data_IF_499189602542
#
_entry.id   IF_499189602542
#
_cell.length_a   1.000
_cell.length_b   1.000
_cell.length_c   1.000
_cell.angle_alpha   90.00
_cell.angle_beta   90.00
_cell.angle_gamma   90.00
#
_symmetry.space_group_name_H-M   'P 1'
#
loop_
_entity.id
_entity.type
_entity.pdbx_description
1 polymer ?
#
# COMPACT_ATOMS: atom_id res chain seq x y z
N UNK A 1 6.35 -5.92 -21.11
CA UNK A 1 6.86 -7.37 -19.98
C UNK A 1 7.94 -6.73 -19.89
N UNK A 2 8.57 -6.81 -18.69
CA UNK A 2 10.00 -6.24 -18.08
C UNK A 2 10.55 -7.51 -17.46
N UNK A 3 11.38 -8.93 -17.89
CA UNK A 3 11.43 -10.04 -18.18
C UNK A 3 12.27 -9.87 -16.88
N UNK A 4 12.70 -9.02 -15.79
CA UNK A 4 13.20 -9.10 -14.90
C UNK A 4 12.55 -8.74 -13.64
N UNK A 5 11.74 -10.03 -13.35
CA UNK A 5 11.79 -10.35 -11.98
C UNK A 5 12.44 -10.35 -10.72
N UNK A 6 12.80 -9.00 -10.04
CA UNK A 6 13.69 -9.39 -9.48
C UNK A 6 13.38 -10.03 -8.31
N UNK A 7 14.38 -11.60 -8.42
CA UNK A 7 14.26 -12.85 -7.33
C UNK A 7 14.19 -12.09 -5.90
N UNK A 8 13.12 -12.93 -5.42
CA UNK A 8 12.38 -11.97 -4.27
C UNK A 8 13.76 -11.53 -3.08
N UNK A 9 14.04 -9.91 -2.70
CA UNK A 9 15.69 -10.20 -1.48
C UNK A 9 15.17 -10.96 -0.44
N UNK A 10 15.51 -12.15 -0.27
CA UNK A 10 15.12 -12.71 1.58
C UNK A 10 16.41 -12.25 1.83
N UNK A 11 16.32 -11.59 2.95
CA UNK A 11 16.57 -11.11 4.01
C UNK A 11 16.78 -12.36 5.31
N UNK A 12 18.17 -13.18 5.28
CA UNK A 12 18.22 -13.83 6.28
C UNK A 12 19.14 -13.68 7.75
N UNK A 13 18.78 -12.75 8.37
CA UNK A 13 19.65 -12.47 9.41
C UNK A 13 20.30 -13.33 9.94
N UNK A 14 21.87 -12.52 10.27
CA UNK A 14 22.40 -13.75 11.60
C UNK A 14 22.35 -13.69 12.80
N UNK A 15 21.66 -14.44 12.83
CA UNK A 15 21.59 -15.45 14.27
C UNK A 15 22.80 -16.28 15.18
N UNK A 16 23.82 -15.75 14.38
CA UNK A 16 25.01 -16.42 15.16
C UNK A 16 24.93 -16.32 16.61
N UNK A 17 25.30 -15.25 17.31
CA UNK A 17 25.88 -14.47 18.57
C UNK A 17 24.22 -13.85 19.31
N UNK A 18 22.91 -14.33 18.66
CA UNK A 18 21.93 -14.12 19.23
C UNK A 18 21.29 -14.81 20.94
N UNK A 19 21.33 -14.06 21.95
CA UNK A 19 20.68 -14.52 23.01
C UNK A 19 19.32 -15.60 22.93
N UNK A 20 19.26 -16.87 23.62
CA UNK A 20 17.58 -17.63 23.19
C UNK A 20 16.25 -16.86 23.20
N UNK A 21 16.59 -15.69 24.01
CA UNK A 21 15.31 -14.57 24.31
C UNK A 21 15.30 -13.88 23.02
N UNK A 22 15.88 -14.18 22.13
CA UNK A 22 15.84 -13.45 21.29
C UNK A 22 15.62 -13.87 19.87
N UNK A 23 15.43 -15.37 20.26
CA UNK A 23 15.32 -15.88 18.42
C UNK A 23 13.88 -15.87 18.32
N UNK A 24 13.29 -15.95 19.09
CA UNK A 24 11.41 -15.52 18.40
C UNK A 24 11.37 -14.38 17.94
N UNK A 25 11.59 -13.16 18.95
CA UNK A 25 11.71 -11.57 18.41
C UNK A 25 12.39 -11.53 17.12
N UNK A 26 13.17 -12.37 16.54
CA UNK A 26 14.45 -12.45 15.32
C UNK A 26 13.67 -13.09 14.27
N UNK A 27 13.02 -14.54 14.58
CA UNK A 27 12.33 -14.85 13.69
C UNK A 27 11.14 -14.36 12.77
N UNK A 28 10.51 -12.83 13.79
CA UNK A 28 8.99 -12.49 13.78
C UNK A 28 9.54 -11.38 13.03
N UNK A 29 11.01 -10.44 13.45
CA UNK A 29 11.51 -9.33 12.66
C UNK A 29 11.82 -9.71 10.94
N UNK A 30 12.24 -11.02 10.97
CA UNK A 30 12.67 -11.78 9.38
C UNK A 30 11.10 -11.70 8.76
N UNK A 31 10.15 -12.39 9.07
CA UNK A 31 8.64 -12.72 8.75
C UNK A 31 8.39 -11.37 8.59
N UNK A 32 8.57 -9.98 9.20
CA UNK A 32 8.14 -8.60 8.88
C UNK A 32 8.62 -8.37 7.61
N UNK A 33 10.27 -8.31 7.34
CA UNK A 33 10.74 -7.78 6.30
C UNK A 33 10.22 -8.11 5.11
N UNK A 34 10.13 -10.40 5.14
CA UNK A 34 9.57 -10.54 4.02
C UNK A 34 8.23 -10.27 3.80
N UNK A 35 7.55 -10.11 4.65
CA UNK A 35 6.16 -9.13 4.34
C UNK A 35 6.18 -8.01 4.18
N UNK A 36 7.23 -6.91 4.26
CA UNK A 36 7.32 -5.75 3.47
C UNK A 36 7.60 -6.20 1.89
N UNK A 37 8.60 -7.40 1.57
CA UNK A 37 8.67 -7.28 0.10
C UNK A 37 7.15 -7.93 -0.39
N UNK A 38 6.44 -9.15 -0.15
CA UNK A 38 5.57 -9.39 0.32
C UNK A 38 4.11 -8.14 -0.34
N UNK A 39 4.18 -7.00 0.46
CA UNK A 39 3.34 -6.18 0.23
C UNK A 39 3.80 -5.43 -1.43
N UNK A 40 4.17 -5.38 -1.91
CA UNK A 40 5.23 -4.75 -2.95
C UNK A 40 4.32 -5.57 -4.23
N UNK A 41 4.71 -6.75 -3.83
CA UNK A 41 4.10 -7.79 -5.21
C UNK A 41 2.66 -8.24 -4.85
N UNK A 42 1.93 -7.49 -3.71
CA UNK A 42 0.51 -7.29 -3.57
C UNK A 42 0.07 -5.87 -4.30
N UNK A 43 1.13 -4.80 -4.38
CA UNK A 43 0.74 -3.81 -4.92
C UNK A 43 0.68 -3.71 -6.76
N UNK A 44 1.78 -4.97 -7.17
CA UNK A 44 1.97 -5.04 -8.63
C UNK A 44 1.16 -5.55 -8.76
N UNK A 45 0.21 -6.65 -8.49
CA UNK A 45 -0.75 -7.74 -8.91
C UNK A 45 -1.66 -6.46 -8.56
N UNK A 46 -2.59 -5.64 -7.79
CA UNK A 46 -3.55 -4.58 -8.04
C UNK A 46 -3.17 -3.49 -9.17
N UNK A 47 -1.72 -3.40 -9.63
CA UNK A 47 -1.92 -2.73 -10.69
C UNK A 47 -1.90 -3.54 -11.98
N UNK A 48 -1.41 -4.76 -12.33
CA UNK A 48 -2.07 -5.42 -13.51
C UNK A 48 -3.46 -5.57 -13.48
N UNK A 49 -3.80 -6.00 -12.37
CA UNK A 49 -5.78 -5.84 -12.47
C UNK A 49 -6.67 -4.47 -12.73
N UNK A 50 -5.98 -3.21 -12.26
CA UNK A 50 -6.23 -2.36 -12.72
C UNK A 50 -5.93 -1.85 -14.65
N UNK A 51 -4.98 -2.28 -14.75
CA UNK A 51 -4.54 -1.57 -16.20
C UNK A 51 -5.10 -2.55 -16.90
N UNK A 52 -5.12 -3.89 -16.67
CA UNK A 52 -6.27 -5.26 -17.40
C UNK A 52 -7.57 -4.55 -17.59
N UNK A 53 -8.15 -4.22 -16.50
CA UNK A 53 -9.70 -4.15 -16.56
C UNK A 53 -9.95 -2.66 -16.96
N UNK A 54 -8.74 -1.46 -16.86
CA UNK A 54 -9.00 -0.90 -17.97
C UNK A 54 -8.71 -0.90 -19.41
N UNK A 55 -7.97 -1.41 -19.71
CA UNK A 55 -7.15 -1.53 -21.07
C UNK A 55 -8.34 -2.67 -21.47
N UNK A 56 -9.33 -3.10 -21.29
CA UNK A 56 -10.68 -4.29 -21.55
C UNK A 56 -11.99 -3.04 -21.60
N UNK A 57 -11.45 -2.68 -20.51
CA UNK A 57 -13.07 -1.21 -20.85
C UNK A 57 -12.97 -0.20 -22.24
N UNK A 58 -11.34 -0.02 -22.27
CA UNK A 58 -11.37 1.05 -23.39
C UNK A 58 -11.53 0.53 -24.66
N UNK A 59 -11.40 -0.66 -24.92
CA UNK A 59 -11.51 -1.66 -26.13
C UNK A 59 -13.74 -1.49 -26.25
N UNK A 60 -13.70 -2.62 -24.84
CA UNK A 60 -15.65 -2.80 -25.02
C UNK A 60 -15.92 -1.46 -25.38
N UNK A 61 -15.54 0.05 -25.14
CA UNK A 61 -16.22 1.18 -25.75
C UNK A 61 -15.91 1.05 -27.18
N UNK A 62 -15.26 0.58 -27.71
CA UNK A 62 -14.75 0.98 -29.11
C UNK A 62 -15.59 0.05 -30.13
N UNK A 63 -16.49 -0.89 -29.59
CA UNK A 63 -17.47 -1.95 -30.20
C UNK A 63 -18.73 -1.44 -30.23
N UNK A 64 -19.46 -1.77 -31.15
CA UNK A 64 -20.95 -0.91 -31.21
C UNK A 64 -21.82 -1.84 -30.36
N UNK A 65 -21.31 -2.94 -29.96
CA UNK A 65 -22.20 -4.36 -29.90
C UNK A 65 -21.73 -4.47 -28.74
N UNK A 66 -20.82 -4.17 -27.41
CA UNK A 66 -20.59 -5.02 -26.42
C UNK A 66 -21.73 -5.29 -25.28
N UNK A 67 -21.51 -5.83 -24.83
CA UNK A 67 -22.10 -6.19 -23.41
C UNK A 67 -22.28 -5.24 -22.37
N UNK A 68 -22.70 -4.67 -22.11
CA UNK A 68 -22.78 -3.92 -20.94
C UNK A 68 -22.53 -4.05 -19.32
N UNK A 69 -22.63 -5.59 -19.15
CA UNK A 69 -22.55 -6.00 -18.32
C UNK A 69 -20.96 -6.24 -18.32
N UNK A 70 -20.46 -6.78 -19.15
CA UNK A 70 -18.43 -6.41 -19.15
C UNK A 70 -17.90 -5.72 -18.70
N UNK A 71 -18.55 -4.28 -19.15
CA UNK A 71 -18.13 -3.04 -19.13
C UNK A 71 -18.46 -2.70 -17.65
N UNK A 72 -19.08 -3.20 -16.90
CA UNK A 72 -19.70 -2.98 -15.29
C UNK A 72 -18.91 -3.99 -14.87
N UNK A 73 -18.04 -5.06 -15.36
CA UNK A 73 -17.40 -5.98 -14.61
C UNK A 73 -16.12 -5.43 -14.49
N UNK A 74 -15.82 -4.76 -15.55
CA UNK A 74 -14.43 -4.13 -15.82
C UNK A 74 -14.36 -3.32 -14.79
N UNK A 75 -15.60 -1.95 -14.98
CA UNK A 75 -15.27 -1.27 -13.72
C UNK A 75 -15.47 -1.53 -12.15
N UNK A 76 -16.03 -2.41 -12.15
CA UNK A 76 -16.08 -3.55 -10.27
C UNK A 76 -14.64 -3.68 -10.50
N UNK A 77 -13.83 -4.79 -11.51
CA UNK A 77 -12.33 -4.73 -10.99
C UNK A 77 -11.67 -3.69 -11.12
N UNK A 78 -12.01 -2.59 -11.72
CA UNK A 78 -10.80 -1.16 -11.23
C UNK A 78 -11.31 -0.73 -10.09
N UNK A 79 -12.62 -0.48 -9.41
CA UNK A 79 -12.61 -0.32 -8.10
C UNK A 79 -11.88 -1.81 -6.72
N UNK A 80 -11.90 -2.94 -7.36
CA UNK A 80 -11.16 -4.00 -6.05
C UNK A 80 -10.10 -3.61 -6.68
N UNK A 81 -8.55 -3.25 -7.34
CA UNK A 81 -8.11 -3.29 -7.79
C UNK A 81 -7.76 -2.05 -6.53
N UNK A 82 -8.17 -1.14 -7.00
CA UNK A 82 -7.79 0.39 -6.51
C UNK A 82 -8.40 0.21 -4.84
N UNK A 83 -9.38 -0.48 -4.24
CA UNK A 83 -9.01 -0.78 -2.97
C UNK A 83 -7.80 -1.70 -2.50
N UNK A 84 -7.92 -2.55 -3.37
CA UNK A 84 -6.44 -3.40 -2.22
C UNK A 84 -5.42 -2.88 -2.30
N UNK A 85 -5.22 -1.95 -3.32
CA UNK A 85 -4.25 -0.85 -3.60
C UNK A 85 -3.64 -0.34 -2.27
N UNK A 86 -4.77 0.04 -2.11
CA UNK A 86 -4.88 1.17 -0.83
C UNK A 86 -4.90 0.38 0.34
N UNK A 87 -5.77 -0.64 0.52
CA UNK A 87 -5.06 -1.19 1.95
C UNK A 87 -3.52 -1.95 2.22
N UNK A 88 -3.05 -2.12 0.56
CA UNK A 88 -1.58 -2.20 1.01
C UNK A 88 -0.75 -1.74 1.43
N UNK A 89 -0.79 -0.20 0.79
CA UNK A 89 -0.25 1.21 1.24
C UNK A 89 -0.42 1.00 2.52
N UNK A 90 -1.49 0.78 3.54
CA UNK A 90 -1.62 1.00 4.49
C UNK A 90 -0.62 -0.29 5.40
N UNK A 91 -0.86 -1.67 5.27
CA UNK A 91 -0.56 -2.35 5.84
C UNK A 91 1.38 -2.72 5.18
N UNK A 92 1.42 -2.45 4.23
CA UNK A 92 3.35 -1.97 3.96
C UNK A 92 3.31 -0.52 5.34
N UNK A 93 2.42 0.26 5.50
CA UNK A 93 2.94 1.47 6.49
C UNK A 93 3.17 0.53 7.74
N UNK A 94 2.45 -0.21 8.15
CA UNK A 94 2.13 -0.88 9.63
C UNK A 94 3.16 -1.58 9.65
N UNK A 95 3.74 -2.29 9.08
CA UNK A 95 4.47 -3.65 8.37
C UNK A 95 5.67 -3.18 9.16
N UNK A 96 6.43 -1.86 8.36
CA UNK A 96 7.49 -0.70 8.51
C UNK A 96 7.64 -0.54 9.85
N UNK A 97 6.76 0.11 10.47
CA UNK A 97 6.56 0.52 11.96
C UNK A 97 6.59 -0.43 12.70
N UNK A 98 5.88 -1.91 12.32
CA UNK A 98 6.51 -2.79 13.42
C UNK A 98 7.59 -3.45 13.53
N UNK A 99 8.45 -3.22 12.34
CA UNK A 99 10.03 -3.96 11.98
C UNK A 99 10.60 -2.88 12.95
N UNK A 100 10.27 -1.48 13.13
CA UNK A 100 10.90 -0.46 14.08
C UNK A 100 10.69 -0.89 15.23
N UNK A 101 9.68 -1.18 15.98
CA UNK A 101 8.95 -1.15 17.02
C UNK A 101 9.79 -2.65 17.84
N UNK A 102 10.24 -3.46 17.14
CA UNK A 102 10.83 -4.97 17.40
C UNK A 102 12.09 -4.69 17.96
N UNK A 103 12.59 -4.29 17.24
CA UNK A 103 14.19 -3.80 16.95
C UNK A 103 14.56 -3.94 18.63
N UNK A 104 13.94 -3.00 19.59
CA UNK A 104 14.07 -3.34 20.93
C UNK A 104 14.19 -4.48 21.88
N UNK A 105 13.78 -5.82 20.82
CA UNK A 105 12.84 -7.20 21.36
C UNK A 105 14.57 -7.93 21.17
N UNK A 106 15.27 -7.56 20.10
CA UNK A 106 16.60 -8.38 19.70
C UNK A 106 17.34 -7.14 19.50
N UNK A 107 18.37 -6.80 20.72
CA UNK A 107 19.06 -6.23 20.91
C UNK A 107 20.75 -6.43 20.08
N UNK A 108 20.72 -7.68 19.98
CA UNK A 108 21.69 -8.25 19.50
C UNK A 108 22.15 -8.03 17.49
N UNK A 109 20.79 -7.77 17.30
CA UNK A 109 20.82 -7.44 15.55
C UNK A 109 20.51 -6.05 15.50
N UNK A 110 19.58 -5.79 16.54
CA UNK A 110 19.53 -4.42 16.34
C UNK A 110 20.89 -3.64 16.74
N UNK A 111 21.85 -3.83 17.78
CA UNK A 111 23.11 -2.96 17.56
C UNK A 111 23.62 -2.81 16.03
N UNK A 112 23.49 -3.91 15.01
CA UNK A 112 23.92 -3.91 13.89
C UNK A 112 23.14 -2.99 12.45
N UNK A 113 22.12 -2.87 13.36
CA UNK A 113 20.89 -2.23 12.13
C UNK A 113 21.26 -0.80 11.98
N UNK A 114 21.32 -0.07 11.01
CA UNK A 114 21.60 1.31 10.44
C UNK A 114 20.52 2.17 10.38
N UNK A 115 20.25 2.55 11.98
CA UNK A 115 19.09 3.48 12.07
C UNK A 115 19.08 4.28 11.46
N UNK A 116 19.89 5.28 10.57
CA UNK A 116 19.31 6.21 9.67
C UNK A 116 18.76 6.08 8.67
N UNK A 117 19.26 4.73 7.98
CA UNK A 117 18.29 4.06 6.85
C UNK A 117 17.00 3.49 7.09
N UNK A 118 16.81 3.18 8.38
CA UNK A 118 15.28 2.58 8.63
C UNK A 118 14.54 4.40 8.82
N UNK A 119 15.34 4.89 9.33
CA UNK A 119 14.10 6.17 9.55
C UNK A 119 14.15 6.79 8.57
N UNK A 120 15.18 7.27 7.63
CA UNK A 120 14.88 7.51 5.93
C UNK A 120 13.99 6.96 5.43
N UNK A 121 13.70 5.23 5.41
CA UNK A 121 12.61 4.55 4.43
C UNK A 121 11.05 5.59 5.21
N UNK A 122 10.73 5.61 6.70
CA UNK A 122 9.61 6.13 7.36
C UNK A 122 9.55 7.26 6.90
N UNK A 123 10.62 8.27 6.66
CA UNK A 123 10.61 9.40 6.10
C UNK A 123 9.69 9.47 4.78
N UNK A 124 10.47 8.65 3.95
CA UNK A 124 10.07 8.54 2.62
C UNK A 124 9.04 8.03 2.91
N UNK A 125 8.39 7.19 3.38
CA UNK A 125 7.19 6.90 3.15
C UNK A 125 6.04 7.99 3.55
N UNK A 126 6.22 8.59 4.88
CA UNK A 126 5.20 9.71 4.89
C UNK A 126 5.25 10.71 3.92
N UNK A 127 6.23 10.96 3.49
CA UNK A 127 6.37 11.56 2.43
C UNK A 127 5.53 11.53 1.47
N UNK A 128 5.67 10.28 1.00
CA UNK A 128 5.09 10.06 -0.26
C UNK A 128 3.62 9.77 -0.16
N UNK A 129 2.88 9.17 1.00
CA UNK A 129 1.37 8.42 1.05
C UNK A 129 1.01 9.30 2.38
N UNK A 130 1.02 11.42 2.36
CA UNK A 130 0.58 11.93 3.67
C UNK A 130 -1.03 11.07 4.28
N UNK A 131 -2.30 11.00 3.21
CA UNK A 131 -3.12 10.62 3.62
C UNK A 131 -3.67 9.03 3.52
N UNK A 132 -2.66 8.30 3.76
CA UNK A 132 -2.87 6.92 3.21
C UNK A 132 -4.05 5.98 4.73
N UNK A 133 -3.79 6.71 5.66
CA UNK A 133 -4.98 6.11 7.09
C UNK A 133 -5.74 6.50 6.27
N UNK A 134 -6.16 7.84 5.81
CA UNK A 134 -7.93 8.49 5.28
C UNK A 134 -8.19 8.18 4.23
N UNK A 135 -7.63 7.11 3.41
CA UNK A 135 -7.74 6.43 1.91
C UNK A 135 -7.75 5.02 2.26
N UNK A 136 -7.23 4.41 3.61
CA UNK A 136 -7.86 3.12 4.05
C UNK A 136 -9.24 3.12 4.05
N UNK A 137 -9.14 4.65 5.14
CA UNK A 137 -10.63 4.58 5.85
C UNK A 137 -11.55 4.64 5.32
N UNK A 138 -11.41 5.43 4.17
CA UNK A 138 -12.27 5.77 2.77
C UNK A 138 -12.97 4.41 2.27
N UNK A 139 -12.31 3.39 1.41
CA UNK A 139 -12.15 2.15 0.74
C UNK A 139 -12.50 1.00 1.94
N UNK A 140 -12.34 0.91 3.37
CA UNK A 140 -12.53 0.08 4.24
C UNK A 140 -14.10 0.32 4.50
N UNK A 141 -14.38 1.63 4.74
CA UNK A 141 -15.95 1.65 5.57
C UNK A 141 -16.79 1.77 4.79
N UNK A 142 -16.92 1.68 3.47
CA UNK A 142 -18.07 2.37 2.55
C UNK A 142 -19.41 2.46 2.97
N UNK A 143 -19.57 1.53 3.37
CA UNK A 143 -21.45 1.20 3.78
C UNK A 143 -21.20 2.53 5.52
N UNK A 144 -20.55 1.95 6.36
CA UNK A 144 -20.73 2.89 7.60
C UNK A 144 -21.21 4.48 6.93
N UNK A 145 -20.10 4.78 5.92
CA UNK A 145 -19.75 6.48 5.32
C UNK A 145 -21.34 6.73 4.93
N UNK A 146 -22.15 5.79 4.50
CA UNK A 146 -23.75 6.36 3.63
C UNK A 146 -24.44 5.24 4.44
N UNK A 147 -24.34 4.98 6.00
CA UNK A 147 -25.61 4.38 6.78
C UNK A 147 -26.69 5.18 7.17
N UNK A 148 -26.66 6.22 7.40
CA UNK A 148 -27.85 8.02 7.38
C UNK A 148 -26.79 8.92 6.70
N UNK A 149 -28.20 9.75 6.97
CA UNK A 149 -27.74 11.23 5.61
C UNK A 149 -26.99 12.11 7.04
N UNK A 150 -27.32 11.77 8.05
CA UNK A 150 -25.81 12.51 9.20
C UNK A 150 -24.53 12.41 8.46
N UNK A 151 -23.97 10.89 8.59
CA UNK A 151 -22.91 10.63 8.19
C UNK A 151 -22.27 10.80 6.81
N UNK A 152 -23.49 10.62 6.06
CA UNK A 152 -23.35 10.63 4.39
C UNK A 152 -23.21 12.59 4.34
N UNK A 153 -23.72 13.46 5.45
CA UNK A 153 -23.16 15.14 5.03
C UNK A 153 -21.98 15.15 5.72
N UNK A 154 -21.41 14.16 7.38
CA UNK A 154 -19.95 14.20 7.86
C UNK A 154 -19.20 14.12 6.82
N UNK A 155 -18.67 13.32 6.15
CA UNK A 155 -18.14 12.36 4.97
C UNK A 155 -18.33 13.36 3.65
N UNK A 156 -18.85 14.68 3.46
CA UNK A 156 -18.90 15.40 2.04
C UNK A 156 -18.15 16.29 2.29
N UNK A 157 -17.88 16.64 0.86
CA UNK A 157 -16.72 18.11 0.93
C UNK A 157 -18.08 19.11 1.12
N UNK A 158 -17.65 20.38 2.05
CA UNK A 158 -18.38 21.18 1.82
C UNK A 158 -17.91 22.42 1.15
N UNK A 159 -18.36 22.78 0.29
CA UNK A 159 -17.84 24.10 -0.72
C UNK A 159 -18.86 25.20 -0.55
N UNK A 160 -18.55 26.72 -1.33
CA UNK A 160 -19.24 27.44 -0.97
C UNK A 160 -20.75 26.98 -2.68
N UNK A 161 -20.64 26.44 -3.02
CA UNK A 161 -21.78 25.70 -3.90
C UNK A 161 -22.35 24.39 -3.17
N UNK A 162 -22.25 24.12 -2.17
CA UNK A 162 -22.98 22.94 -1.49
C UNK A 162 -21.85 21.87 -1.25
N UNK A 163 -22.66 20.58 -0.71
CA UNK A 163 -22.26 19.65 -0.42
C UNK A 163 -22.03 18.85 -1.07
N UNK A 164 -20.82 18.31 -1.52
CA UNK A 164 -20.77 17.32 -2.81
C UNK A 164 -19.77 15.69 -2.33
N UNK A 165 -20.34 15.36 -2.28
CA UNK A 165 -19.79 13.46 -1.99
C UNK A 165 -19.45 12.93 -3.23
N UNK A 166 -18.37 12.15 -2.58
CA UNK A 166 -17.79 11.44 -3.84
C UNK A 166 -17.14 9.85 -3.43
N UNK A 167 -17.54 8.96 -4.16
CA UNK A 167 -17.66 7.26 -3.43
C UNK A 167 -16.59 6.85 -4.68
N UNK A 168 -15.86 6.33 -4.77
CA UNK A 168 -14.85 5.50 -5.31
C UNK A 168 -14.91 5.60 -6.70
N UNK A 169 -14.41 7.00 -6.68
CA UNK A 169 -14.20 7.93 -7.96
C UNK A 169 -12.99 7.76 -8.77
N UNK A 170 -12.65 7.48 -9.85
CA UNK A 170 -11.69 7.83 -10.47
C UNK A 170 -11.27 8.92 -11.98
N UNK A 171 -10.09 9.59 -11.23
CA UNK A 171 -9.72 10.16 -12.70
C UNK A 171 -8.67 9.82 -13.05
N UNK A 172 -8.74 9.71 -14.62
CA UNK A 172 -7.68 8.65 -14.54
C UNK A 172 -6.87 7.47 -13.76
N UNK A 173 -6.04 7.41 -13.39
CA UNK A 173 -5.45 6.79 -11.93
C UNK A 173 -5.49 6.73 -11.45
N UNK A 174 -6.40 7.88 -10.69
CA UNK A 174 -6.65 8.41 -8.62
C UNK A 174 -7.49 8.12 -8.86
N UNK A 175 -7.42 7.34 -8.08
CA UNK A 175 -8.50 7.03 -6.69
C UNK A 175 -8.99 8.17 -6.29
N UNK A 176 -10.35 8.41 -6.00
CA UNK A 176 -10.69 9.66 -5.21
C UNK A 176 -12.02 9.61 -4.31
N UNK A 177 -12.14 9.26 -2.95
CA UNK A 177 -13.02 9.44 -2.23
C UNK A 177 -13.20 10.96 -1.13
N UNK A 178 -14.51 11.22 -1.14
CA UNK A 178 -14.68 11.94 0.60
C UNK A 178 -15.00 10.99 1.75
N UNK A 179 -14.16 11.63 2.60
CA UNK A 179 -13.85 11.20 3.87
C UNK A 179 -13.77 12.39 4.91
N UNK A 180 -14.43 12.21 6.23
CA UNK A 180 -14.56 13.14 7.05
C UNK A 180 -14.22 14.72 6.70
N UNK A 181 -15.21 15.17 5.73
CA UNK A 181 -14.86 16.55 5.14
C UNK A 181 -13.75 16.57 4.12
N UNK A 182 -13.08 15.70 3.80
CA UNK A 182 -11.87 15.74 2.98
C UNK A 182 -12.05 15.37 1.87
N UNK A 183 -10.69 15.74 0.83
CA UNK A 183 -11.20 14.58 -0.69
C UNK A 183 -9.35 14.04 -0.50
N UNK A 184 -9.70 12.79 -0.30
CA UNK A 184 -8.60 11.80 -0.15
C UNK A 184 -8.56 10.98 -1.64
N UNK A 185 -7.33 10.85 -1.66
CA UNK A 185 -6.81 10.24 -2.77
C UNK A 185 -4.98 9.49 -2.93
N UNK A 186 -5.55 8.46 -4.15
CA UNK A 186 -4.00 7.90 -4.17
C UNK A 186 -4.28 7.45 -5.55
N UNK A 187 -2.66 7.40 -5.80
CA UNK A 187 -3.06 6.96 -7.74
C UNK A 187 -2.14 5.36 -7.61
N UNK A 188 -2.88 4.49 -8.36
CA UNK A 188 -2.60 3.49 -8.57
C UNK A 188 -1.60 3.56 -10.03
N UNK A 189 -0.57 3.10 -9.82
CA UNK A 189 0.44 3.93 -11.02
C UNK A 189 1.70 2.83 -10.84
N UNK A 190 2.49 2.70 -11.54
CA UNK A 190 4.13 2.44 -11.97
C UNK A 190 4.72 3.13 -10.62
N UNK A 191 4.74 4.67 -10.92
CA UNK A 191 5.14 5.21 -10.11
C UNK A 191 4.98 5.33 -8.44
N UNK A 192 4.09 4.82 -7.95
CA UNK A 192 3.16 4.58 -7.05
C UNK A 192 4.24 3.16 -6.28
N UNK A 193 4.01 2.08 -7.32
CA UNK A 193 4.90 0.81 -7.12
C UNK A 193 6.53 1.01 -7.07
N UNK A 194 7.17 2.02 -7.69
CA UNK A 194 7.98 2.16 -7.42
C UNK A 194 9.05 3.09 -5.98
N UNK A 195 7.77 4.01 -5.85
CA UNK A 195 8.14 4.85 -4.63
C UNK A 195 7.92 3.59 -2.96
N UNK A 196 7.30 2.24 -3.63
CA UNK A 196 7.25 1.64 -2.29
C UNK A 196 8.24 0.76 -2.70
N UNK A 197 8.83 0.40 -3.52
CA UNK A 197 10.32 -0.79 -3.58
C UNK A 197 11.34 0.58 -3.12
N UNK A 198 11.43 1.60 -3.85
CA UNK A 198 12.43 2.76 -2.95
C UNK A 198 12.31 2.43 -1.53
N UNK A 199 11.54 2.61 -0.69
CA UNK A 199 10.97 2.95 0.58
C UNK A 199 11.51 1.15 1.07
N UNK A 200 10.93 -0.01 0.48
CA UNK A 200 11.67 -0.91 0.72
C UNK A 200 12.93 -1.33 0.71
N UNK A 201 13.43 -0.72 -0.17
CA UNK A 201 14.93 -1.29 -0.45
C UNK A 201 15.60 -0.40 0.75
N UNK A 202 15.03 1.01 1.13
CA UNK A 202 16.13 1.66 1.75
C UNK A 202 15.80 0.65 3.25
N UNK A 203 14.79 0.22 3.75
CA UNK A 203 14.71 -0.46 4.61
C UNK A 203 15.29 -1.69 4.71
N UNK A 204 15.88 -2.44 3.93
CA UNK A 204 16.37 -3.58 3.33
C UNK A 204 18.17 -3.47 3.91
N UNK A 205 18.36 -2.09 2.97
CA UNK A 205 19.80 -1.46 3.29
C UNK A 205 20.14 -1.49 4.50
N UNK A 206 18.97 -0.99 5.51
CA UNK A 206 19.39 -0.65 7.14
C UNK A 206 19.55 -2.02 7.80
N UNK A 207 19.50 -3.06 7.06
CA UNK A 207 20.03 -4.54 7.49
C UNK A 207 21.01 -5.27 7.39
N UNK A 208 21.57 -4.69 6.59
CA UNK A 208 22.95 -5.02 5.73
C UNK A 208 24.28 -5.15 6.78
N UNK A 209 24.67 -4.78 7.88
CA UNK A 209 25.34 -4.76 8.67
C UNK A 209 24.91 -6.25 9.73
N UNK A 210 23.68 -6.68 9.74
CA UNK A 210 22.80 -7.84 10.26
C UNK A 210 22.60 -9.05 9.33
N UNK A 211 22.97 -9.24 7.92
CA UNK A 211 22.84 -10.54 7.61
C UNK A 211 23.78 -11.21 7.26
N UNK A 212 23.48 -12.63 7.45
CA UNK A 212 24.40 -13.72 7.04
C UNK A 212 25.27 -13.10 5.76
N UNK A 213 26.21 -13.15 5.74
CA UNK A 213 26.92 -13.26 4.50
C UNK A 213 27.73 -14.29 3.63
#
# INVERSE_FOLDING_TARGET
>A
MNQNSPIPHFIELDKSDIQEAEKIPAFDLESALLELDGYIKKFECALQIFDYSRGRKEELLKDIEYDMSDFFNMMGWERVAARDGAMTIWHFAKCLAGIRSRLNEVPTINAKVNHTELRTAAKLFESKFKDFEDVRNAVAHIAELHKNSQASDFNSIHAAGGSHRMSENFHGRTFASSFEGKLVHYTVSQETLNDLIAIKDRAFDAFSGATRT
#
